data_IF_397081600660
#
_entry.id   IF_397081600660
#
_cell.length_a   1.000
_cell.length_b   1.000
_cell.length_c   1.000
_cell.angle_alpha   90.00
_cell.angle_beta   90.00
_cell.angle_gamma   90.00
#
_symmetry.space_group_name_H-M   'P 1'
#
loop_
_entity.id
_entity.type
_entity.pdbx_description
1 polymer ?
#
# COMPACT_ATOMS: atom_id res chain seq x y z
N UNK A 1 5.12 -14.62 4.39
CA UNK A 1 3.66 -14.74 5.35
C UNK A 1 3.67 -16.18 5.50
N UNK A 2 3.57 -16.78 6.90
CA UNK A 2 3.32 -18.38 7.17
C UNK A 2 2.10 -18.47 7.02
N UNK A 3 1.58 -20.05 7.08
CA UNK A 3 0.45 -20.62 6.99
C UNK A 3 -0.03 -20.33 8.79
N UNK A 4 0.61 -19.89 9.39
CA UNK A 4 -0.14 -20.04 10.77
C UNK A 4 -0.34 -18.46 11.10
N UNK A 5 0.55 -17.31 10.43
CA UNK A 5 -0.23 -15.78 10.45
C UNK A 5 -1.57 -16.03 9.47
N UNK A 6 -1.55 -16.79 8.55
CA UNK A 6 -2.37 -16.54 7.65
C UNK A 6 -4.37 -16.88 8.06
N UNK A 7 -4.01 -18.37 8.98
CA UNK A 7 -4.96 -18.80 10.24
C UNK A 7 -5.28 -17.93 10.91
N UNK A 8 -4.34 -17.02 11.81
CA UNK A 8 -4.55 -16.19 12.72
C UNK A 8 -5.69 -15.10 12.32
N UNK A 9 -5.53 -14.61 10.75
CA UNK A 9 -6.39 -13.82 10.18
C UNK A 9 -7.69 -14.13 9.72
N UNK A 10 -7.56 -15.38 9.48
CA UNK A 10 -9.37 -15.81 9.33
C UNK A 10 -9.76 -16.10 10.55
N UNK A 11 -9.01 -16.21 11.73
CA UNK A 11 -9.94 -16.63 13.01
C UNK A 11 -11.30 -16.58 13.74
N UNK A 12 -10.76 -14.80 13.42
CA UNK A 12 -12.20 -13.83 13.88
C UNK A 12 -13.27 -13.94 12.70
N UNK A 13 -13.18 -14.56 11.56
CA UNK A 13 -14.12 -14.67 10.75
C UNK A 13 -14.89 -15.79 11.14
N UNK A 14 -13.96 -17.10 11.48
CA UNK A 14 -14.30 -18.68 11.51
C UNK A 14 -14.83 -18.98 12.82
N UNK A 15 -14.45 -17.99 13.97
CA UNK A 15 -15.42 -18.06 15.48
C UNK A 15 -16.58 -17.23 15.12
N UNK A 16 -16.65 -16.17 14.74
CA UNK A 16 -18.18 -15.55 13.69
C UNK A 16 -18.81 -16.75 13.33
N UNK A 17 -18.43 -17.28 12.41
CA UNK A 17 -19.36 -18.32 11.56
C UNK A 17 -19.82 -19.75 12.22
N UNK A 18 -18.62 -20.57 13.10
CA UNK A 18 -18.85 -21.91 12.99
C UNK A 18 -18.34 -21.91 14.62
N UNK A 19 -17.83 -20.67 15.58
CA UNK A 19 -18.09 -21.27 16.56
C UNK A 19 -16.97 -21.22 17.52
N UNK A 20 -16.07 -22.29 17.00
CA UNK A 20 -15.11 -22.99 17.12
C UNK A 20 -14.31 -23.97 15.87
N UNK A 21 -13.03 -23.90 16.05
CA UNK A 21 -12.09 -24.60 15.21
C UNK A 21 -12.44 -25.87 14.75
N UNK A 22 -12.91 -26.59 15.47
CA UNK A 22 -13.60 -28.02 15.20
C UNK A 22 -14.91 -27.89 14.01
N UNK A 23 -15.41 -26.91 14.19
CA UNK A 23 -17.03 -27.04 13.18
C UNK A 23 -16.11 -26.38 11.83
N UNK A 24 -15.24 -25.16 12.14
CA UNK A 24 -14.76 -25.23 11.02
C UNK A 24 -13.85 -25.87 10.14
N UNK A 25 -12.80 -26.52 11.03
CA UNK A 25 -12.41 -28.08 9.77
C UNK A 25 -13.38 -28.58 9.59
N UNK A 26 -14.44 -29.01 10.32
CA UNK A 26 -15.86 -30.16 9.75
C UNK A 26 -16.16 -29.16 8.19
N UNK A 27 -16.14 -28.29 8.61
CA UNK A 27 -17.42 -27.59 7.10
C UNK A 27 -16.12 -27.60 6.05
N UNK A 28 -14.97 -28.03 6.15
CA UNK A 28 -13.93 -27.91 5.06
C UNK A 28 -13.90 -29.33 4.66
N UNK A 29 -14.55 -30.40 5.72
CA UNK A 29 -14.00 -31.58 5.57
C UNK A 29 -12.70 -32.33 5.68
N UNK A 30 -12.51 -31.63 6.96
CA UNK A 30 -10.84 -31.57 7.49
C UNK A 30 -10.87 -32.16 8.67
N UNK A 31 -9.80 -32.95 9.04
CA UNK A 31 -9.87 -33.52 10.00
C UNK A 31 -9.74 -32.69 11.35
N UNK A 32 -10.52 -32.94 12.35
CA UNK A 32 -10.60 -31.84 13.80
C UNK A 32 -9.10 -31.36 14.17
N UNK A 33 -7.93 -32.49 14.51
CA UNK A 33 -6.55 -31.75 14.48
C UNK A 33 -5.92 -30.91 13.46
N UNK A 34 -6.30 -31.10 12.48
CA UNK A 34 -5.71 -30.19 11.02
C UNK A 34 -5.48 -29.27 11.61
N UNK A 35 -6.27 -27.86 12.21
CA UNK A 35 -6.26 -26.57 12.74
C UNK A 35 -5.17 -26.34 13.52
N UNK A 36 -5.08 -27.42 14.48
CA UNK A 36 -3.86 -27.40 15.58
C UNK A 36 -2.48 -28.10 15.48
N UNK A 37 -2.26 -28.73 14.08
CA UNK A 37 -1.05 -29.11 13.36
C UNK A 37 -1.03 -27.96 12.58
N UNK A 38 -1.55 -27.27 11.86
CA UNK A 38 -1.34 -26.32 11.07
C UNK A 38 -0.56 -24.92 11.98
N UNK A 39 -1.37 -24.62 13.33
CA UNK A 39 -0.32 -23.47 13.69
C UNK A 39 0.81 -24.09 14.11
N UNK A 40 1.50 -25.14 14.53
CA UNK A 40 2.44 -25.58 14.90
C UNK A 40 3.52 -25.77 13.39
N UNK A 41 2.90 -25.78 12.08
CA UNK A 41 3.83 -25.95 11.19
C UNK A 41 3.96 -24.22 10.22
N UNK A 42 5.35 -24.83 10.02
CA UNK A 42 4.89 -23.20 8.56
C UNK A 42 4.82 -23.07 7.41
N UNK A 43 4.64 -24.52 6.82
CA UNK A 43 4.00 -24.60 5.76
C UNK A 43 2.80 -25.51 5.86
N UNK A 44 1.80 -24.72 4.83
CA UNK A 44 1.00 -25.97 5.03
C UNK A 44 0.08 -26.18 2.90
N UNK A 45 -0.61 -27.35 2.84
CA UNK A 45 -0.67 -27.44 1.76
C UNK A 45 -1.79 -26.12 0.97
N UNK A 46 -1.24 -25.55 -0.09
CA UNK A 46 -2.75 -24.86 -1.06
C UNK A 46 -3.90 -24.47 -0.46
N UNK A 47 -4.47 -26.08 -1.19
CA UNK A 47 -5.38 -26.55 -1.36
C UNK A 47 -6.44 -26.63 0.19
N UNK A 48 -5.15 -26.82 1.23
CA UNK A 48 -6.11 -26.99 2.64
C UNK A 48 -6.58 -25.13 2.93
N UNK A 49 -5.46 -24.15 2.73
CA UNK A 49 -5.41 -23.23 3.08
C UNK A 49 -6.94 -22.36 2.19
N UNK A 50 -7.06 -22.78 0.91
CA UNK A 50 -8.22 -22.35 0.10
C UNK A 50 -9.19 -22.58 0.39
N UNK A 51 -9.31 -23.72 1.15
CA UNK A 51 -10.78 -24.83 1.39
C UNK A 51 -10.98 -23.98 3.35
N UNK A 52 -10.35 -23.81 3.54
CA UNK A 52 -10.34 -22.94 5.03
C UNK A 52 -10.77 -21.23 4.38
N UNK A 53 -9.81 -20.88 4.04
CA UNK A 53 -10.58 -19.24 3.54
C UNK A 53 -11.90 -19.20 3.08
N UNK A 54 -12.33 -20.37 2.00
CA UNK A 54 -13.71 -19.97 1.11
C UNK A 54 -14.51 -20.28 2.06
N UNK A 55 -14.23 -21.37 3.22
CA UNK A 55 -15.69 -21.47 4.04
C UNK A 55 -15.88 -20.59 5.39
N UNK A 56 -14.97 -19.28 5.00
CA UNK A 56 -15.78 -17.98 5.69
C UNK A 56 -15.48 -16.84 5.19
N UNK A 57 -15.98 -16.69 3.40
CA UNK A 57 -15.89 -16.05 2.81
C UNK A 57 -14.75 -14.86 2.45
N UNK A 58 -13.63 -15.90 2.29
CA UNK A 58 -12.32 -15.24 2.06
C UNK A 58 -11.52 -15.88 0.56
N UNK A 59 -11.11 -15.36 -0.38
CA UNK A 59 -10.89 -15.43 -1.60
C UNK A 59 -9.25 -15.77 -0.95
N UNK A 60 -8.54 -16.52 -1.64
CA UNK A 60 -6.57 -16.41 -1.57
C UNK A 60 -6.63 -15.92 -2.95
N UNK A 61 -5.84 -14.67 -3.08
CA UNK A 61 -5.27 -14.36 -4.61
C UNK A 61 -3.42 -14.27 -4.33
N UNK A 62 -3.30 -14.72 -5.55
CA UNK A 62 -2.04 -14.52 -5.46
C UNK A 62 -1.71 -13.36 -6.01
N UNK A 63 -1.74 -12.05 -5.37
CA UNK A 63 -0.98 -10.89 -5.37
C UNK A 63 0.44 -11.09 -6.46
N UNK A 64 0.76 -10.11 -7.06
CA UNK A 64 2.46 -10.14 -7.13
C UNK A 64 3.37 -9.74 -5.89
N UNK A 65 4.24 -10.21 -5.46
CA UNK A 65 5.17 -9.85 -4.16
C UNK A 65 5.22 -8.67 -4.55
N UNK A 66 4.23 -7.71 -3.72
CA UNK A 66 4.92 -6.01 -3.60
C UNK A 66 5.91 -6.04 -3.31
N UNK A 67 7.60 -6.01 -3.91
CA UNK A 67 8.60 -5.93 -3.79
C UNK A 67 8.46 -4.67 -2.60
N UNK A 68 9.25 -4.81 -1.43
CA UNK A 68 9.19 -3.69 -0.31
C UNK A 68 9.30 -2.57 -1.11
N UNK A 69 8.04 -1.72 -1.08
CA UNK A 69 7.95 -0.18 -2.01
C UNK A 69 9.61 0.37 -1.47
N UNK A 70 10.18 0.31 -0.43
CA UNK A 70 11.18 0.41 -0.26
C UNK A 70 12.72 0.30 -0.73
N UNK A 71 12.47 -1.11 -1.18
CA UNK A 71 13.28 -1.47 -2.25
C UNK A 71 13.28 -1.27 -3.67
N UNK A 72 11.95 -0.68 -4.11
CA UNK A 72 11.98 -0.32 -5.21
C UNK A 72 12.01 1.68 -5.70
N UNK A 73 11.84 1.75 -4.32
CA UNK A 73 12.36 3.48 -4.18
C UNK A 73 13.85 3.85 -3.55
N UNK A 74 14.83 3.57 -4.04
CA UNK A 74 16.33 3.97 -3.48
C UNK A 74 15.83 5.30 -2.31
N UNK A 75 16.14 5.35 -1.31
CA UNK A 75 16.03 5.88 -0.31
C UNK A 75 16.78 7.48 -0.61
N UNK A 76 17.56 7.42 -1.67
CA UNK A 76 18.62 8.56 -2.62
C UNK A 76 17.48 9.06 -3.10
N UNK A 77 16.71 8.49 -4.03
CA UNK A 77 15.45 8.94 -4.33
C UNK A 77 14.59 10.00 -3.80
N UNK A 78 13.96 8.98 -2.70
CA UNK A 78 13.45 9.70 -1.32
C UNK A 78 13.78 10.86 -1.12
N UNK A 79 14.48 11.07 -0.58
CA UNK A 79 15.92 12.32 0.17
C UNK A 79 15.64 13.42 -1.06
N UNK A 80 15.94 13.15 -2.28
CA UNK A 80 16.44 13.54 -3.60
C UNK A 80 14.90 14.41 -3.90
N UNK A 81 13.94 14.06 -3.80
CA UNK A 81 12.31 14.34 -3.89
C UNK A 81 11.62 15.09 -2.73
N UNK A 82 12.57 14.44 -1.54
CA UNK A 82 12.28 15.40 -0.24
C UNK A 82 13.00 17.17 -0.59
N UNK A 83 13.91 17.18 -1.03
CA UNK A 83 14.99 17.89 -0.97
C UNK A 83 14.11 19.52 -2.40
N UNK A 84 13.84 18.47 -3.58
CA UNK A 84 13.03 18.93 -4.61
C UNK A 84 11.63 19.84 -3.69
N UNK A 85 10.46 18.68 -3.26
CA UNK A 85 9.18 19.18 -2.69
C UNK A 85 9.64 20.55 -1.69
N UNK A 86 10.66 20.15 -1.11
CA UNK A 86 11.15 21.34 -0.21
C UNK A 86 11.39 22.74 -0.51
N UNK A 87 12.34 22.66 -1.66
CA UNK A 87 12.49 23.78 -2.15
C UNK A 87 11.51 24.63 -2.89
N UNK A 88 10.18 23.94 -2.90
CA UNK A 88 8.85 24.55 -3.30
C UNK A 88 9.26 24.71 -5.03
N UNK A 89 10.26 24.25 -5.93
CA UNK A 89 10.12 24.40 -6.92
C UNK A 89 8.46 23.95 -7.65
N UNK A 90 8.50 24.92 -8.82
CA UNK A 90 7.51 24.18 -10.01
C UNK A 90 7.78 23.80 -10.89
N UNK A 91 9.08 23.90 -11.49
CA UNK A 91 9.47 23.34 -12.61
C UNK A 91 9.49 22.24 -13.01
N UNK A 92 8.50 21.95 -14.26
CA UNK A 92 7.93 20.67 -14.66
C UNK A 92 9.21 19.48 -15.42
N UNK A 93 9.57 20.34 -15.62
CA UNK A 93 11.61 20.02 -16.56
C UNK A 93 12.34 18.80 -15.39
N UNK A 94 12.16 19.79 -14.09
CA UNK A 94 13.20 19.72 -13.15
C UNK A 94 12.57 18.21 -12.42
N UNK A 95 11.08 18.11 -12.90
CA UNK A 95 10.10 17.15 -11.46
C UNK A 95 10.40 16.20 -12.43
N UNK A 96 10.14 16.00 -14.11
CA UNK A 96 10.46 14.87 -14.99
C UNK A 96 11.68 13.92 -14.74
N UNK A 97 12.86 14.58 -13.91
CA UNK A 97 14.05 14.01 -14.03
C UNK A 97 14.02 12.88 -12.47
N UNK A 98 12.83 12.60 -11.88
CA UNK A 98 12.40 12.26 -10.48
C UNK A 98 11.81 10.55 -11.11
N UNK A 99 10.85 10.89 -12.13
CA UNK A 99 10.04 9.46 -12.40
C UNK A 99 9.41 10.11 -13.96
N UNK A 100 8.50 8.50 -13.81
CA UNK A 100 7.55 8.76 -14.82
C UNK A 100 6.02 9.93 -14.72
N UNK A 101 5.71 10.23 -15.56
CA UNK A 101 4.57 11.90 -15.48
C UNK A 101 3.38 11.12 -14.45
N UNK A 102 2.85 10.24 -14.55
CA UNK A 102 2.12 9.74 -13.60
C UNK A 102 2.48 9.37 -12.38
N UNK A 103 3.17 8.96 -11.87
CA UNK A 103 3.81 9.14 -10.34
C UNK A 103 4.45 10.69 -10.14
N UNK A 104 5.10 11.26 -10.39
CA UNK A 104 5.58 12.46 -10.57
C UNK A 104 4.48 13.71 -10.39
N UNK A 105 3.32 13.21 -10.96
CA UNK A 105 2.10 13.96 -10.96
C UNK A 105 1.24 13.83 -9.92
N UNK A 106 0.51 12.60 -9.31
CA UNK A 106 0.37 12.13 -8.06
C UNK A 106 0.50 12.69 -7.04
N UNK A 107 1.97 12.90 -6.87
CA UNK A 107 2.93 13.30 -5.93
C UNK A 107 2.91 15.14 -6.05
N UNK A 108 2.68 15.77 -6.69
CA UNK A 108 1.79 16.95 -7.37
C UNK A 108 0.37 17.27 -6.91
N UNK A 109 0.21 16.05 -6.96
CA UNK A 109 -1.69 16.13 -6.67
C UNK A 109 -1.52 16.31 -4.82
N UNK A 110 -0.49 15.27 -4.41
CA UNK A 110 -0.47 15.04 -2.58
C UNK A 110 -0.02 16.33 -2.39
N UNK A 111 1.06 17.04 -3.04
CA UNK A 111 1.50 18.14 -2.51
C UNK A 111 0.32 19.62 -2.51
N UNK A 112 -0.99 19.47 -3.30
CA UNK A 112 -1.46 20.53 -3.59
C UNK A 112 -2.85 20.79 -1.99
N UNK A 113 -2.50 19.35 -1.35
CA UNK A 113 -3.44 18.91 0.09
C UNK A 113 -2.44 19.91 1.05
N UNK A 114 -1.33 19.96 0.82
CA UNK A 114 -0.18 20.19 2.14
C UNK A 114 -0.60 21.83 2.22
N UNK A 115 -0.88 22.22 3.53
CA UNK A 115 -0.81 23.57 4.07
C UNK A 115 0.62 24.22 3.81
N UNK A 116 0.49 25.62 3.48
CA UNK A 116 1.42 26.56 2.78
C UNK A 116 1.96 26.39 1.78
N UNK A 117 1.31 25.33 0.75
CA UNK A 117 1.91 25.22 -0.27
C UNK A 117 0.07 25.82 -1.21
N UNK A 118 1.14 26.42 -2.22
CA UNK A 118 -0.26 26.88 -3.47
C UNK A 118 -0.65 25.66 -4.14
N UNK A 119 -1.33 25.28 -3.81
CA UNK A 119 -2.64 24.65 -4.27
C UNK A 119 -2.77 24.89 -5.48
N UNK A 120 -2.81 25.85 -6.18
CA UNK A 120 -3.71 26.10 -7.35
C UNK A 120 -2.44 25.58 -8.64
N UNK A 121 -1.31 26.49 -7.80
CA UNK A 121 0.22 25.71 -8.67
C UNK A 121 0.50 24.68 -8.89
N UNK A 122 0.14 24.08 -7.69
CA UNK A 122 0.62 22.17 -7.39
C UNK A 122 -0.62 21.25 -8.23
N UNK A 123 -1.44 21.98 -8.66
CA UNK A 123 -2.50 21.18 -9.66
C UNK A 123 -2.32 21.76 -10.98
N UNK A 124 -1.87 22.70 -11.34
CA UNK A 124 -1.41 23.24 -12.74
C UNK A 124 0.00 22.16 -13.22
N UNK A 125 0.66 22.20 -12.32
CA UNK A 125 2.01 21.39 -12.29
C UNK A 125 1.60 19.77 -12.51
N UNK A 126 0.73 19.35 -11.69
CA UNK A 126 0.00 18.42 -11.78
C UNK A 126 -0.21 17.64 -13.20
N UNK A 127 -1.19 18.65 -13.63
CA UNK A 127 -2.08 18.03 -14.99
C UNK A 127 -0.77 18.42 -16.12
N UNK A 128 0.31 19.45 -16.08
CA UNK A 128 1.47 19.32 -16.81
C UNK A 128 2.47 18.00 -17.34
N UNK A 129 2.75 17.52 -15.91
CA UNK A 129 3.61 16.31 -15.48
C UNK A 129 2.09 15.00 -16.39
N UNK A 130 1.43 15.03 -15.96
CA UNK A 130 0.30 13.94 -16.21
C UNK A 130 -1.24 14.19 -16.78
N UNK A 131 -1.62 14.50 -17.72
CA UNK A 131 -3.07 15.09 -17.86
C UNK A 131 -3.79 14.41 -17.25
N UNK A 132 -5.14 14.77 -16.26
CA UNK A 132 -6.01 13.89 -15.78
C UNK A 132 -5.27 13.40 -14.51
N UNK A 133 -3.97 13.61 -13.82
CA UNK A 133 -3.99 12.64 -12.45
C UNK A 133 -4.55 13.42 -11.55
N UNK A 134 -5.38 14.71 -11.84
CA UNK A 134 -6.44 15.36 -10.39
C UNK A 134 -7.25 14.79 -10.08
N UNK A 135 -7.77 14.20 -11.16
CA UNK A 135 -9.08 13.47 -11.21
C UNK A 135 -9.17 12.33 -10.43
N UNK A 136 -10.88 12.02 -9.31
CA UNK A 136 -10.56 11.50 -7.74
C UNK A 136 -10.13 10.21 -8.25
N UNK A 137 -10.94 9.63 -9.46
CA UNK A 137 -10.66 7.72 -9.66
C UNK A 137 -9.15 7.85 -9.86
N UNK A 138 -8.51 8.32 -10.85
CA UNK A 138 -6.82 8.34 -11.15
C UNK A 138 -5.88 8.70 -10.05
N UNK A 139 -6.10 10.13 -8.78
CA UNK A 139 -5.34 9.89 -8.02
C UNK A 139 -5.59 8.51 -6.73
N UNK A 140 -6.61 8.22 -6.75
CA UNK A 140 -7.05 6.87 -5.84
C UNK A 140 -6.33 5.76 -6.40
N UNK A 141 -5.81 5.77 -7.95
CA UNK A 141 -5.32 4.61 -8.48
C UNK A 141 -3.08 5.05 -8.59
N UNK A 142 -3.09 6.32 -8.31
CA UNK A 142 -2.11 6.50 -7.62
C UNK A 142 -1.46 6.35 -6.15
N UNK A 143 -2.45 6.40 -5.44
CA UNK A 143 -2.57 6.31 -4.11
C UNK A 143 -1.92 4.82 -3.50
N UNK A 144 -2.82 3.70 -4.27
CA UNK A 144 -2.73 2.10 -4.56
C UNK A 144 -1.40 1.93 -4.88
N UNK A 145 -0.74 2.66 -6.17
CA UNK A 145 0.12 1.92 -6.76
C UNK A 145 1.54 2.59 -6.63
N UNK A 146 1.64 4.10 -5.87
CA UNK A 146 2.77 4.60 -5.37
C UNK A 146 3.65 3.79 -4.45
N UNK A 147 5.02 3.93 -4.71
CA UNK A 147 6.24 3.60 -4.18
C UNK A 147 5.94 4.44 -2.81
N UNK A 148 5.84 5.60 -2.76
CA UNK A 148 5.84 6.35 -1.90
C UNK A 148 4.01 6.42 -0.62
N UNK A 149 5.02 6.25 0.76
CA UNK A 149 4.18 6.35 1.59
C UNK A 149 4.01 7.90 1.95
N UNK A 150 2.20 8.73 1.62
CA UNK A 150 1.93 9.39 1.90
C UNK A 150 2.23 10.12 3.89
N UNK A 151 2.18 9.16 4.54
CA UNK A 151 1.83 9.20 6.01
C UNK A 151 3.13 9.11 6.62
N UNK A 152 4.36 8.75 5.26
CA UNK A 152 5.33 8.68 5.94
C UNK A 152 6.43 10.04 5.38
N UNK A 153 6.22 10.15 3.92
CA UNK A 153 6.71 11.70 3.32
C UNK A 153 5.94 13.00 3.95
N UNK A 154 5.07 12.74 4.07
CA UNK A 154 4.52 14.19 4.47
C UNK A 154 4.83 15.45 5.76
N UNK A 155 4.98 14.43 7.11
CA UNK A 155 5.56 14.59 8.12
C UNK A 155 7.43 14.56 8.06
N UNK A 156 7.63 13.94 7.06
CA UNK A 156 9.52 14.45 6.38
C UNK A 156 9.32 15.61 6.38
N UNK A 157 8.45 15.97 4.51
CA UNK A 157 8.65 16.90 4.82
C UNK A 157 8.09 18.32 5.49
N UNK A 158 7.49 18.41 6.30
CA UNK A 158 7.08 19.07 6.69
C UNK A 158 8.10 19.66 7.78
N UNK A 159 9.13 18.54 8.46
CA UNK A 159 10.24 19.14 9.68
C UNK A 159 11.00 19.95 8.44
N UNK A 160 11.58 19.56 7.04
CA UNK A 160 12.83 19.82 5.91
C UNK A 160 11.73 21.09 5.95
N UNK A 161 10.91 21.69 5.62
CA UNK A 161 10.49 22.71 5.30
C UNK A 161 10.60 23.99 6.80
N UNK A 162 10.19 23.00 7.52
CA UNK A 162 10.52 24.20 8.79
C UNK A 162 11.81 24.35 9.35
N UNK A 163 13.00 23.52 8.90
CA UNK A 163 14.44 23.86 8.76
C UNK A 163 14.77 25.17 8.03
N UNK A 164 13.91 24.97 6.93
CA UNK A 164 14.70 25.65 5.58
C UNK A 164 13.49 27.24 5.49
N UNK A 165 12.93 27.28 6.74
CA UNK A 165 12.47 29.06 6.46
C UNK A 165 12.69 29.59 7.93
#
# INVERSE_FOLDING_TARGET
MTAAALLQQLRPAATRKFGNDRRWAAACNLPPETLSRLRKRESCDLRTLVALASAVGYTLAVTPAQGDPEATFGREKEEALLDLCASGSLDAPEWRRYGEGFFIGGLATLLASVRGLDRRRYLALAEDLHPGVTQPEVFELWLQKSPLRPARFLPTLKRRRAVAA
#
